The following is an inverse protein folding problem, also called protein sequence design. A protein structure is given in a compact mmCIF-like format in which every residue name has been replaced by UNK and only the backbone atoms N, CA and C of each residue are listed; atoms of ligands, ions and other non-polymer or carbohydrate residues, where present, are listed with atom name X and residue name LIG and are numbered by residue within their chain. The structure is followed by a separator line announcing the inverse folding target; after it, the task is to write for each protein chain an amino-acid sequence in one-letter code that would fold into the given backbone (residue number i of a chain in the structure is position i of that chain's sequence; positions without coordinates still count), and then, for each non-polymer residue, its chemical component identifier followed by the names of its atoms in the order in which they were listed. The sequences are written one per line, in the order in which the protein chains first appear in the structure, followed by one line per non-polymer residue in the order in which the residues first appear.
data_IF_642151953814
#
_entry.id   IF_642151953814
#
_cell.length_a   1.000
_cell.length_b   1.000
_cell.length_c   1.000
_cell.angle_alpha   90.00
_cell.angle_beta   90.00
_cell.angle_gamma   90.00
#
_symmetry.space_group_name_H-M   'P 1'
#
loop_
_entity.id
_entity.type
_entity.pdbx_description
1 polymer ?
#
# COMPACT_ATOMS: atom_id res chain seq x y z
N UNK A 1 -22.27 -1.28 -18.56
CA UNK A 1 -20.67 -1.85 -18.66
C UNK A 1 -19.29 -0.97 -18.43
N UNK A 2 -19.30 0.21 -18.63
CA UNK A 2 -18.53 1.53 -18.62
C UNK A 2 -18.34 1.70 -17.21
N UNK A 3 -19.84 2.28 -16.25
CA UNK A 3 -20.19 2.81 -15.65
C UNK A 3 -19.43 2.12 -13.92
N UNK A 4 -19.86 0.33 -14.43
CA UNK A 4 -19.36 -0.64 -12.85
C UNK A 4 -17.88 -0.80 -13.14
N UNK A 5 -17.45 -0.53 -14.58
CA UNK A 5 -15.71 -0.18 -14.38
C UNK A 5 -14.78 0.52 -13.75
N UNK A 6 -15.76 2.19 -14.20
CA UNK A 6 -14.79 3.55 -13.42
C UNK A 6 -15.35 3.12 -11.65
N UNK A 7 -16.54 2.13 -11.29
CA UNK A 7 -17.16 1.96 -9.93
C UNK A 7 -15.88 0.87 -8.99
N UNK A 8 -15.39 0.00 -9.93
CA UNK A 8 -14.87 -1.29 -9.52
C UNK A 8 -13.13 -0.31 -9.19
N UNK A 9 -12.82 0.79 -10.60
CA UNK A 9 -11.07 1.04 -10.40
C UNK A 9 -11.14 1.87 -8.94
N UNK A 10 -12.30 2.77 -9.08
CA UNK A 10 -12.30 3.94 -8.14
C UNK A 10 -12.43 3.30 -6.84
N UNK A 11 -13.15 2.37 -6.23
CA UNK A 11 -13.31 1.87 -5.23
C UNK A 11 -12.48 0.85 -5.06
N UNK A 12 -11.30 -0.19 -5.67
CA UNK A 12 -10.58 -0.89 -5.51
C UNK A 12 -9.41 -0.08 -5.34
N UNK A 13 -8.92 1.45 -5.86
CA UNK A 13 -7.95 2.10 -5.61
C UNK A 13 -8.16 2.81 -3.98
N UNK A 14 -9.49 3.09 -3.88
CA UNK A 14 -9.49 4.08 -2.34
C UNK A 14 -9.61 2.64 -1.25
N UNK A 15 -9.71 1.78 -1.64
CA UNK A 15 -9.49 0.15 -0.99
C UNK A 15 -7.68 -0.23 -0.65
N UNK A 16 -7.55 0.24 -1.67
CA UNK A 16 -5.44 0.18 -1.63
C UNK A 16 -4.95 1.21 -0.83
N UNK A 17 -5.01 2.23 -1.03
CA UNK A 17 -4.57 3.37 -0.38
C UNK A 17 -5.13 3.57 0.90
N UNK A 18 -6.37 3.47 1.31
CA UNK A 18 -6.56 3.09 2.84
C UNK A 18 -5.82 2.34 3.43
N UNK A 19 -6.68 1.28 2.90
CA UNK A 19 -5.89 -0.38 3.42
C UNK A 19 -4.31 -0.02 3.49
N UNK A 20 -3.37 0.16 2.85
CA UNK A 20 -1.71 0.51 2.87
C UNK A 20 -1.43 1.34 4.26
N UNK A 21 -1.97 2.85 3.81
CA UNK A 21 -1.97 3.79 5.16
C UNK A 21 -2.73 3.37 6.66
N UNK A 22 -3.54 2.60 6.59
CA UNK A 22 -3.96 1.89 7.65
C UNK A 22 -2.61 0.98 8.40
N UNK A 23 -2.02 0.28 7.73
CA UNK A 23 -1.14 -0.68 7.72
C UNK A 23 0.13 -0.17 8.33
N UNK A 24 0.34 0.90 7.39
CA UNK A 24 1.83 2.23 7.74
C UNK A 24 1.50 2.48 8.90
N UNK A 25 0.00 3.25 9.75
CA UNK A 25 -0.16 4.22 11.27
C UNK A 25 -0.34 2.78 12.10
N UNK A 26 -0.89 1.60 12.18
CA UNK A 26 -0.68 0.43 12.47
C UNK A 26 0.38 0.15 12.82
N UNK A 27 1.88 -0.26 12.23
CA UNK A 27 3.06 -0.49 12.18
C UNK A 27 4.08 0.61 12.85
N UNK A 28 3.53 1.30 12.42
CA UNK A 28 4.28 2.65 13.22
C UNK A 28 4.31 2.53 14.23
N UNK A 29 2.60 2.82 14.84
CA UNK A 29 2.29 3.25 16.17
C UNK A 29 3.06 1.94 17.07
N UNK A 30 2.95 0.69 16.28
CA UNK A 30 3.10 -0.09 16.96
C UNK A 30 5.16 -0.45 17.34
N UNK A 31 5.28 -0.27 16.33
CA UNK A 31 7.01 0.14 16.39
C UNK A 31 7.07 1.28 17.46
N UNK A 32 6.94 2.14 17.40
CA UNK A 32 7.05 3.40 18.97
C UNK A 32 6.94 2.97 19.97
N UNK A 33 5.75 1.86 20.16
CA UNK A 33 5.56 1.29 21.42
C UNK A 33 6.57 0.38 22.06
N UNK A 34 7.33 0.04 20.45
CA UNK A 34 8.59 -1.00 21.15
C UNK A 34 9.79 -0.52 21.41
N UNK A 35 9.50 1.47 21.70
CA UNK A 35 10.79 2.62 21.61
C UNK A 35 11.81 2.21 20.59
N UNK A 36 11.20 1.95 19.58
CA UNK A 36 12.18 2.13 17.90
C UNK A 36 12.37 3.76 17.71
N UNK A 37 13.26 4.11 17.43
CA UNK A 37 13.40 5.45 17.08
C UNK A 37 12.66 6.05 16.01
N UNK A 38 11.97 7.56 15.96
CA UNK A 38 11.03 7.73 14.50
C UNK A 38 11.99 8.05 13.57
N UNK A 39 13.06 7.92 13.34
CA UNK A 39 13.83 7.66 12.04
C UNK A 39 14.33 6.54 11.45
N UNK A 40 13.88 5.31 12.07
CA UNK A 40 14.30 4.16 11.90
C UNK A 40 13.07 3.50 11.29
N UNK A 41 11.78 4.39 11.95
CA UNK A 41 10.09 4.14 11.40
C UNK A 41 10.03 4.92 10.56
N UNK A 42 10.50 6.12 10.02
CA UNK A 42 10.39 6.94 9.07
C UNK A 42 11.38 5.99 7.47
N UNK A 43 12.60 5.83 7.61
CA UNK A 43 13.70 4.89 6.92
C UNK A 43 12.84 3.74 6.88
N UNK A 44 12.00 2.94 7.31
CA UNK A 44 11.57 1.27 6.88
C UNK A 44 9.82 1.51 7.04
N UNK A 45 8.99 1.31 7.88
CA UNK A 45 7.74 1.03 7.70
C UNK A 45 7.32 2.49 6.83
N UNK A 46 7.69 3.24 6.80
CA UNK A 46 6.63 4.23 6.46
C UNK A 46 7.51 4.48 5.10
N UNK A 47 8.36 4.16 4.57
CA UNK A 47 9.41 4.02 3.31
C UNK A 47 8.33 2.88 2.46
N UNK A 48 8.76 1.66 3.14
CA UNK A 48 8.03 0.59 2.13
C UNK A 48 6.48 0.93 2.53
N UNK A 49 6.07 1.32 3.19
CA UNK A 49 4.39 0.90 3.67
C UNK A 49 3.87 2.26 2.03
N UNK A 50 4.78 3.33 1.60
CA UNK A 50 4.05 4.04 1.12
C UNK A 50 3.83 3.98 -0.87
N UNK A 51 5.13 2.29 -1.12
CA UNK A 51 5.07 1.63 -2.37
C UNK A 51 4.29 0.87 -2.25
N UNK A 52 3.67 0.48 -0.95
CA UNK A 52 2.85 -0.99 -0.74
C UNK A 52 1.58 -1.21 -1.88
N UNK A 53 1.19 -0.15 -2.20
CA UNK A 53 0.06 -0.08 -2.82
C UNK A 53 0.76 0.06 -4.81
N UNK A 54 1.53 0.38 -4.73
CA UNK A 54 2.36 0.30 -6.18
C UNK A 54 3.47 -1.23 -6.52
N UNK A 55 3.62 -1.67 -5.10
CA UNK A 55 4.04 -3.12 -5.45
C UNK A 55 3.06 -4.10 -5.06
N UNK A 56 2.03 -3.95 -4.59
CA UNK A 56 0.54 -4.67 -4.92
C UNK A 56 0.42 -4.99 -6.52
N UNK A 57 0.16 -3.87 -7.26
CA UNK A 57 -0.19 -4.06 -8.34
C UNK A 57 0.32 -3.96 -9.35
N UNK A 58 1.72 -4.20 -8.83
CA UNK A 58 2.96 -4.72 -9.82
C UNK A 58 3.40 -6.08 -9.80
N UNK A 59 2.86 -6.25 -8.46
CA UNK A 59 3.24 -8.13 -8.24
C UNK A 59 1.56 -8.63 -9.16
N UNK A 60 0.40 -8.07 -8.98
CA UNK A 60 -0.92 -8.38 -9.68
C UNK A 60 -0.83 -8.58 -11.41
N UNK A 61 -0.05 -7.41 -11.85
CA UNK A 61 0.66 -7.40 -13.14
C UNK A 61 1.44 -8.02 -13.85
N UNK A 62 2.56 -8.09 -13.07
CA UNK A 62 3.48 -9.63 -13.35
C UNK A 62 2.75 -11.12 -13.44
N UNK A 63 1.81 -11.11 -12.11
CA UNK A 63 1.21 -12.59 -12.11
C UNK A 63 0.10 -12.30 -13.37
N UNK A 64 -0.20 -11.60 -13.66
CA UNK A 64 -1.62 -11.45 -14.98
C UNK A 64 -0.77 -11.77 -16.64
N UNK A 65 0.98 -11.72 -16.52
CA UNK A 65 1.44 -12.17 -17.82
C UNK A 65 1.58 -10.27 -18.56
N UNK A 66 1.81 -9.66 -17.95
CA UNK A 66 1.70 -8.35 -17.95
C UNK A 66 3.30 -7.24 -17.17
N UNK A 67 4.10 -7.90 -17.16
CA UNK A 67 5.13 -7.75 -16.15
C UNK A 67 5.89 -6.32 -16.36
N UNK A 68 5.83 -6.08 -17.73
CA UNK A 68 6.26 -4.37 -18.24
C UNK A 68 5.76 -3.55 -17.75
N UNK A 69 4.49 -3.38 -16.99
CA UNK A 69 4.03 -2.20 -16.52
C UNK A 69 3.81 -2.00 -14.90
#
# INVERSE_FOLDING_TARGET
MSLMIFAYLIGGLVLLVVGAEALVRGAAKLAARFGIPPLIIGLTVVAFGTSAPETAVSIQASLNGSGDI
#
